data_IF_952918728880
#
_entry.id   IF_952918728880
#
_cell.length_a   1.000
_cell.length_b   1.000
_cell.length_c   1.000
_cell.angle_alpha   90.00
_cell.angle_beta   90.00
_cell.angle_gamma   90.00
#
_symmetry.space_group_name_H-M   'P 1'
#
loop_
_entity.id
_entity.type
_entity.pdbx_description
1 polymer ?
#
# COMPACT_ATOMS: atom_id res chain seq x y z
N UNK A 1 20.06 -6.04 -9.49
CA UNK A 1 20.09 -7.15 -8.04
C UNK A 1 18.93 -7.58 -8.16
N UNK A 2 18.36 -9.03 -8.31
CA UNK A 2 16.86 -9.57 -8.40
C UNK A 2 16.92 -9.50 -6.83
N UNK A 3 15.46 -9.57 -6.32
CA UNK A 3 14.83 -9.50 -5.07
C UNK A 3 14.92 -11.28 -4.12
N UNK A 4 15.38 -10.53 -3.02
CA UNK A 4 15.79 -12.27 -2.58
C UNK A 4 15.12 -12.21 -0.76
N UNK A 5 14.82 -13.13 -0.09
CA UNK A 5 14.54 -13.61 0.76
C UNK A 5 13.21 -12.50 1.51
N UNK A 6 13.14 -11.66 2.34
CA UNK A 6 11.26 -11.43 2.99
C UNK A 6 11.29 -9.93 1.87
N UNK A 7 12.44 -9.42 1.12
CA UNK A 7 12.00 -8.74 0.70
C UNK A 7 11.34 -8.87 -1.08
N UNK A 8 11.74 -9.80 -1.43
CA UNK A 8 10.73 -10.56 -2.66
C UNK A 8 9.37 -11.10 -1.74
N UNK A 9 9.41 -11.57 -1.29
CA UNK A 9 7.73 -11.95 -0.53
C UNK A 9 7.28 -10.29 -0.60
N UNK A 10 7.54 -9.55 0.04
CA UNK A 10 6.51 -8.32 0.03
C UNK A 10 6.49 -8.12 -1.27
N UNK A 11 7.47 -7.91 -2.34
CA UNK A 11 7.89 -7.64 -3.43
C UNK A 11 5.85 -8.21 -3.92
N UNK A 12 5.58 -9.45 -4.03
CA UNK A 12 4.85 -10.60 -4.59
C UNK A 12 4.05 -10.06 -4.15
N UNK A 13 3.28 -9.37 -2.38
CA UNK A 13 2.12 -8.89 -2.29
C UNK A 13 1.59 -7.96 -2.88
N UNK A 14 2.73 -7.09 -3.62
CA UNK A 14 2.44 -6.06 -4.13
C UNK A 14 1.42 -6.10 -5.37
N UNK A 15 1.26 -7.07 -6.10
CA UNK A 15 0.54 -7.61 -7.31
C UNK A 15 -0.66 -7.54 -6.98
N UNK A 16 -1.55 -7.64 -5.47
CA UNK A 16 -2.81 -7.68 -5.31
C UNK A 16 -3.56 -5.77 -5.47
N UNK A 17 -2.29 -5.48 -4.65
CA UNK A 17 -1.96 -3.87 -4.09
C UNK A 17 -2.29 -3.02 -5.83
N UNK A 18 -1.79 -3.35 -6.58
CA UNK A 18 -1.54 -2.83 -7.83
C UNK A 18 -2.56 -3.02 -8.58
N UNK A 19 -3.23 -4.14 -8.33
CA UNK A 19 -4.51 -4.62 -9.15
C UNK A 19 -5.96 -3.49 -8.32
N UNK A 20 -5.93 -3.42 -7.40
CA UNK A 20 -6.83 -2.79 -6.42
C UNK A 20 -6.62 -1.46 -6.95
N UNK A 21 -5.62 -0.42 -7.15
CA UNK A 21 -5.05 0.50 -7.16
C UNK A 21 -5.26 0.97 -8.36
N UNK A 22 -5.52 0.17 -9.48
CA UNK A 22 -5.70 0.25 -10.88
C UNK A 22 -7.32 0.25 -10.79
N UNK A 23 -7.76 -0.73 -10.63
CA UNK A 23 -9.81 -0.68 -10.28
C UNK A 23 -10.13 0.21 -9.71
N UNK A 24 -9.50 1.30 -8.47
CA UNK A 24 -10.20 2.11 -7.69
C UNK A 24 -9.61 3.54 -8.73
N UNK A 25 -8.54 3.98 -9.58
CA UNK A 25 -8.58 5.17 -10.23
C UNK A 25 -9.22 5.06 -11.97
N UNK A 26 -10.34 3.95 -11.94
CA UNK A 26 -10.88 3.63 -12.45
C UNK A 26 -12.21 3.44 -12.61
N UNK A 27 -12.72 4.70 -11.45
CA UNK A 27 -14.24 5.09 -10.80
C UNK A 27 -14.35 5.97 -11.46
N UNK A 28 -15.28 5.99 -12.08
CA UNK A 28 -15.95 7.14 -13.06
C UNK A 28 -16.72 8.02 -11.73
N UNK A 29 -16.64 9.55 -11.93
CA UNK A 29 -17.46 10.21 -10.93
C UNK A 29 -18.97 10.14 -11.05
N UNK A 30 -19.29 9.64 -12.30
CA UNK A 30 -20.76 9.56 -12.39
C UNK A 30 -21.33 7.78 -11.99
N UNK A 31 -19.94 7.21 -11.32
CA UNK A 31 -20.63 5.73 -11.03
C UNK A 31 -21.56 5.51 -10.26
N UNK A 32 -22.18 4.70 -10.40
CA UNK A 32 -23.76 4.22 -9.53
C UNK A 32 -23.50 4.12 -7.86
N UNK A 33 -24.17 4.74 -6.97
CA UNK A 33 -24.09 4.47 -5.65
C UNK A 33 -23.75 2.32 -5.39
N UNK A 34 -24.24 1.57 -5.91
CA UNK A 34 -23.58 0.32 -5.97
C UNK A 34 -22.10 0.07 -6.33
N UNK A 35 -22.01 0.29 -7.02
CA UNK A 35 -20.19 0.59 -7.44
C UNK A 35 -19.54 1.38 -6.87
N UNK A 36 -20.06 2.49 -6.41
CA UNK A 36 -19.00 2.78 -4.80
C UNK A 36 -18.46 2.30 -3.71
N UNK A 37 -20.05 1.64 -3.29
CA UNK A 37 -19.94 0.51 -1.83
C UNK A 37 -19.07 -0.18 -2.30
N UNK A 38 -19.35 -1.41 -3.37
CA UNK A 38 -18.73 -2.14 -3.77
C UNK A 38 -17.14 -2.04 -3.63
N UNK A 39 -16.80 -1.36 -4.50
CA UNK A 39 -15.26 -0.54 -4.15
C UNK A 39 -15.07 -0.67 -2.67
N UNK A 40 -15.31 0.10 -1.73
CA UNK A 40 -15.35 0.52 -0.29
C UNK A 40 -15.40 -0.96 0.01
N UNK A 41 -16.44 -1.65 0.21
CA UNK A 41 -16.18 -3.24 0.51
C UNK A 41 -14.85 -4.15 -0.03
N UNK A 42 -14.41 -4.05 -1.22
CA UNK A 42 -13.43 -4.68 -1.65
C UNK A 42 -11.79 -3.81 -1.14
N UNK A 43 -12.04 -2.85 -0.83
CA UNK A 43 -10.60 -1.97 -0.41
C UNK A 43 -11.02 -2.66 1.41
N UNK A 44 -11.71 -2.21 1.91
CA UNK A 44 -11.62 -2.86 3.34
C UNK A 44 -11.38 -4.46 3.24
N UNK A 45 -12.29 -5.34 3.26
CA UNK A 45 -11.41 -6.90 2.88
C UNK A 45 -10.68 -6.76 2.44
N UNK A 46 -9.75 -6.07 0.90
CA UNK A 46 -8.61 -6.47 0.92
C UNK A 46 -7.10 -5.60 2.52
N UNK A 47 -8.07 -5.14 3.01
CA UNK A 47 -6.82 -4.23 4.07
C UNK A 47 -7.38 -5.14 5.15
N UNK A 48 -8.52 -6.15 5.39
CA UNK A 48 -8.49 -6.96 6.35
C UNK A 48 -7.89 -8.38 6.44
N UNK A 49 -7.51 -8.50 5.17
CA UNK A 49 -6.96 -10.19 4.75
C UNK A 49 -5.46 -9.55 4.10
N UNK A 50 -4.98 -9.08 3.68
CA UNK A 50 -3.71 -8.72 3.18
C UNK A 50 -3.07 -7.56 3.51
N UNK A 51 -3.34 -6.05 3.00
CA UNK A 51 -2.67 -5.05 3.26
C UNK A 51 -2.22 -4.68 4.64
N UNK A 52 -3.21 -4.42 5.78
CA UNK A 52 -2.75 -4.78 7.09
C UNK A 52 -1.82 -5.50 7.69
N UNK A 53 -1.82 -6.94 7.41
CA UNK A 53 0.03 -7.51 7.58
C UNK A 53 1.48 -7.17 7.18
N UNK A 54 0.74 -6.91 5.74
CA UNK A 54 1.84 -6.39 5.04
C UNK A 54 2.59 -5.32 5.33
N UNK A 55 1.84 -4.39 5.93
CA UNK A 55 2.57 -3.27 6.14
C UNK A 55 2.76 -3.50 8.25
N UNK A 56 2.61 -4.10 8.58
CA UNK A 56 3.15 -4.28 9.79
C UNK A 56 4.53 -5.00 9.67
N UNK A 57 4.44 -5.99 8.83
CA UNK A 57 5.91 -6.60 8.24
C UNK A 57 6.88 -5.68 8.34
N UNK A 58 6.53 -4.48 7.21
CA UNK A 58 7.58 -3.81 6.44
C UNK A 58 8.21 -2.78 8.20
N UNK A 59 7.13 -2.77 8.22
CA UNK A 59 7.20 -1.46 9.89
C UNK A 59 7.47 -2.42 10.87
N UNK A 60 7.96 -3.59 11.28
CA UNK A 60 8.95 -4.60 12.11
C UNK A 60 9.76 -4.44 11.41
N UNK A 61 10.30 -4.97 10.20
CA UNK A 61 11.48 -4.73 9.15
C UNK A 61 11.93 -3.65 9.63
N UNK A 62 11.69 -2.74 9.24
CA UNK A 62 12.50 -0.94 9.73
C UNK A 62 12.54 -0.65 11.03
N UNK A 63 11.86 -1.37 11.88
CA UNK A 63 12.19 -1.39 13.80
C UNK A 63 13.35 -1.98 13.74
N UNK A 64 13.75 -3.44 13.44
CA UNK A 64 14.48 -4.15 13.35
C UNK A 64 15.70 -3.92 13.07
N UNK A 65 15.76 -3.06 11.69
CA UNK A 65 17.32 -2.64 11.23
C UNK A 65 17.01 -0.93 10.97
N UNK A 66 16.74 -0.15 11.96
CA UNK A 66 16.71 1.30 11.96
C UNK A 66 17.50 1.98 10.80
N UNK A 67 18.31 1.76 10.68
CA UNK A 67 19.77 2.76 10.14
C UNK A 67 19.87 1.23 8.33
N UNK A 68 18.76 0.26 8.38
CA UNK A 68 18.42 -0.01 6.51
C UNK A 68 17.78 0.94 5.73
N UNK A 69 17.35 2.12 6.25
CA UNK A 69 16.78 2.70 5.33
C UNK A 69 17.15 4.59 5.70
N UNK A 70 17.51 5.37 4.78
CA UNK A 70 17.36 6.58 5.58
C UNK A 70 16.26 7.29 5.89
N UNK A 71 16.55 7.93 6.96
CA UNK A 71 15.23 8.55 7.13
C UNK A 71 14.20 9.08 6.99
N UNK A 72 14.28 10.22 5.71
CA UNK A 72 13.57 10.43 5.17
C UNK A 72 13.06 9.86 4.25
N UNK A 73 13.39 8.54 3.70
CA UNK A 73 12.51 7.63 2.86
C UNK A 73 11.66 6.75 4.19
N UNK A 74 12.06 6.48 5.37
CA UNK A 74 11.49 5.52 6.45
C UNK A 74 10.13 6.40 7.16
N UNK A 75 10.38 7.98 7.06
CA UNK A 75 9.10 8.55 7.28
C UNK A 75 8.40 8.79 6.60
N UNK A 76 8.78 8.60 4.77
CA UNK A 76 7.98 8.41 4.34
C UNK A 76 6.73 7.54 3.75
N UNK A 77 7.42 6.33 3.90
CA UNK A 77 6.74 5.35 3.91
C UNK A 77 6.26 4.57 4.90
N UNK A 78 6.32 5.08 6.15
CA UNK A 78 5.22 5.46 7.23
C UNK A 78 4.24 6.19 7.38
N UNK A 79 4.41 7.12 6.54
CA UNK A 79 3.51 8.42 6.43
C UNK A 79 2.54 7.81 5.49
N UNK A 80 3.06 7.28 4.48
CA UNK A 80 1.96 6.26 3.60
C UNK A 80 1.36 5.73 3.86
N UNK A 81 1.60 4.63 4.90
CA UNK A 81 1.06 3.55 5.23
C UNK A 81 -0.35 4.44 6.39
N UNK A 82 0.01 5.32 7.41
CA UNK A 82 -0.88 5.76 7.97
C UNK A 82 -1.95 6.59 6.85
N UNK A 83 -0.88 7.24 5.82
CA UNK A 83 -2.71 7.53 5.35
C UNK A 83 -3.40 6.69 4.40
N UNK A 84 -2.83 5.52 4.13
CA UNK A 84 -3.76 4.81 3.21
C UNK A 84 -4.83 3.58 4.41
N UNK A 85 -4.07 3.74 5.14
CA UNK A 85 -4.68 2.96 6.70
C UNK A 85 -6.14 3.25 6.94
N UNK A 86 -6.54 4.79 6.81
CA UNK A 86 -7.13 5.72 7.05
C UNK A 86 -8.02 5.84 6.52
N UNK A 87 -7.24 5.59 4.60
CA UNK A 87 -8.51 5.65 3.64
C UNK A 87 -9.33 3.88 3.93
N UNK A 88 -8.59 3.11 4.19
CA UNK A 88 -8.87 2.18 4.38
C UNK A 88 -9.80 1.50 5.53
N UNK A 89 -9.94 2.22 6.59
CA UNK A 89 -10.74 2.28 7.41
C UNK A 89 -12.52 3.10 7.24
N UNK A 90 -12.02 4.77 6.25
CA UNK A 90 -12.88 4.81 5.61
C UNK A 90 -13.85 4.00 5.28
N UNK A 91 -12.99 3.33 3.94
CA UNK A 91 -13.53 2.47 3.13
C UNK A 91 -14.50 1.78 3.91
N UNK A 92 -14.02 1.18 4.97
CA UNK A 92 -14.58 0.23 6.03
C UNK A 92 -16.12 0.48 6.31
N UNK A 93 -16.19 2.08 6.66
CA UNK A 93 -17.43 2.93 6.83
C UNK A 93 -18.18 2.84 5.97
N UNK A 94 -17.99 2.38 4.30
CA UNK A 94 -18.53 3.22 2.99
C UNK A 94 -18.27 4.49 2.39
N UNK A 95 -17.11 5.10 3.39
CA UNK A 95 -17.19 6.65 3.33
C UNK A 95 -16.39 7.66 2.34
N UNK A 96 -16.29 6.29 1.33
CA UNK A 96 -15.22 6.72 0.30
C UNK A 96 -16.00 6.96 -0.92
N UNK A 97 -15.91 8.82 -1.29
CA UNK A 97 -16.94 8.67 -2.85
C UNK A 97 -15.85 8.47 -3.59
N UNK A 98 -16.67 8.60 -5.14
CA UNK A 98 -15.28 8.37 -6.27
C UNK A 98 -14.52 8.69 -6.52
N UNK A 99 -14.25 10.75 -6.05
CA UNK A 99 -12.98 10.93 -6.18
C UNK A 99 -12.05 10.35 -4.89
N UNK A 100 -12.18 9.80 -4.06
CA UNK A 100 -11.50 9.57 -2.80
C UNK A 100 -11.18 8.12 -3.01
N UNK A 101 -12.23 7.39 -3.54
CA UNK A 101 -11.70 5.95 -4.08
C UNK A 101 -10.86 6.55 -5.42
N UNK A 102 -10.74 7.06 -6.65
CA UNK A 102 -9.65 7.33 -7.00
C UNK A 102 -8.41 8.06 -6.49
N UNK A 103 -8.00 9.07 -5.88
CA UNK A 103 -7.12 9.72 -4.82
C UNK A 103 -6.44 8.16 -4.38
N UNK A 104 -7.12 7.42 -3.18
CA UNK A 104 -6.71 6.25 -2.82
C UNK A 104 -6.15 5.27 -3.59
N UNK A 105 -6.39 4.84 -4.79
CA UNK A 105 -5.75 4.31 -5.87
C UNK A 105 -4.26 4.63 -6.35
N UNK A 106 -4.74 6.10 -7.02
CA UNK A 106 -3.39 6.89 -7.01
C UNK A 106 -2.53 6.63 -6.30
N UNK A 107 -2.88 6.99 -4.78
CA UNK A 107 -1.93 7.39 -3.47
C UNK A 107 -1.51 5.92 -3.54
N UNK A 108 -2.16 3.97 -3.26
CA UNK A 108 -1.83 3.00 -3.49
C UNK A 108 -0.62 3.01 -4.41
N UNK A 109 -1.10 2.82 -5.54
CA UNK A 109 -0.06 2.91 -7.04
C UNK A 109 0.98 3.58 -6.34
N UNK A 110 1.01 4.71 -5.99
CA UNK A 110 2.35 5.56 -5.86
C UNK A 110 3.38 5.09 -4.47
N UNK A 111 3.14 4.57 -3.66
CA UNK A 111 3.47 3.55 -2.57
C UNK A 111 4.33 2.94 -3.01
N UNK A 112 3.38 1.74 -3.69
CA UNK A 112 3.85 0.16 -4.44
C UNK A 112 5.17 0.85 -4.93
N UNK A 113 5.24 1.83 -5.67
CA UNK A 113 6.48 2.24 -6.77
C UNK A 113 7.49 2.66 -6.00
N UNK A 114 7.54 3.42 -4.77
CA UNK A 114 8.10 3.91 -4.31
C UNK A 114 8.78 2.96 -3.11
N UNK A 115 7.95 2.15 -2.72
CA UNK A 115 8.99 0.93 -2.45
C UNK A 115 9.61 0.12 -2.75
N UNK A 116 8.93 -0.04 -4.02
CA UNK A 116 9.90 -1.44 -5.14
C UNK A 116 10.64 -0.35 -6.07
N UNK A 117 11.06 0.39 -5.80
CA UNK A 117 11.93 1.67 -6.82
C UNK A 117 12.99 1.95 -5.75
N UNK A 118 12.78 2.19 -4.32
CA UNK A 118 13.54 3.34 -3.27
C UNK A 118 13.72 2.44 -2.32
N UNK A 119 12.53 1.72 -1.73
CA UNK A 119 12.93 1.51 0.01
C UNK A 119 13.61 -0.40 -0.60
N UNK A 120 12.91 -0.68 -0.92
CA UNK A 120 13.45 -2.45 -1.04
C UNK A 120 14.65 -2.40 -1.43
N UNK A 121 15.61 -1.61 -2.41
CA UNK A 121 17.15 -1.90 -2.37
C UNK A 121 17.60 -1.39 -1.96
N UNK A 122 17.67 -0.31 -0.99
CA UNK A 122 17.97 0.07 0.03
C UNK A 122 18.12 -1.13 1.65
N UNK A 123 16.81 -1.47 1.55
CA UNK A 123 16.51 -2.76 2.42
C UNK A 123 17.29 -3.59 2.09
N UNK A 124 17.16 -4.39 0.93
CA UNK A 124 18.08 -5.34 0.97
C UNK A 124 19.67 -5.67 0.58
N UNK A 125 20.04 -4.58 0.36
CA UNK A 125 21.38 -3.88 0.36
C UNK A 125 22.10 -3.37 1.92
N UNK A 126 21.10 -3.40 2.40
CA UNK A 126 21.39 -3.07 3.80
C UNK A 126 21.28 -4.47 4.84
N UNK A 127 20.16 -5.39 4.27
CA UNK A 127 20.21 -6.58 4.77
C UNK A 127 21.19 -7.95 4.59
N UNK A 128 22.29 -7.71 3.39
CA UNK A 128 23.23 -8.40 2.53
C UNK A 128 22.63 -9.49 2.13
N UNK A 129 21.10 -9.67 1.45
CA UNK A 129 20.58 -10.76 0.53
C UNK A 129 20.94 -10.55 -0.93
#
# INVERSE_FOLDING_TARGET
MPRKGVILEFSREHHGALVLARDCQRIDDAAPPAVIAAMNQRIARYWDEEMRAHFRAEETLLRAHPQALPKPLAVALLDDHGVLAVGCTRAGAGALAAADLRAFGERLHAHVRFEDRRCFPLLQAALGD
#
